data_IF_777094686535
#
_entry.id   IF_777094686535
#
_cell.length_a   1.000
_cell.length_b   1.000
_cell.length_c   1.000
_cell.angle_alpha   90.00
_cell.angle_beta   90.00
_cell.angle_gamma   90.00
#
_symmetry.space_group_name_H-M   'P 1'
#
loop_
_entity.id
_entity.type
_entity.pdbx_description
1 polymer ?
#
# COMPACT_ATOMS: atom_id res chain seq x y z
N UNK A 1 1.18 -29.71 -20.26
CA UNK A 1 0.87 -29.92 -19.01
C UNK A 1 0.75 -28.39 -18.60
N UNK A 2 -0.24 -27.61 -18.46
CA UNK A 2 -0.18 -26.25 -17.64
C UNK A 2 -1.86 -26.51 -16.83
N UNK A 3 -1.44 -26.33 -15.78
CA UNK A 3 -1.73 -26.00 -14.54
C UNK A 3 -1.81 -24.59 -14.50
N UNK A 4 -3.24 -24.18 -14.21
CA UNK A 4 -3.17 -22.48 -13.44
C UNK A 4 -4.07 -22.72 -12.42
N UNK A 5 -4.16 -22.35 -11.10
CA UNK A 5 -5.32 -22.56 -9.88
C UNK A 5 -6.47 -22.00 -9.87
N UNK A 6 -7.66 -22.18 -9.08
CA UNK A 6 -9.00 -21.53 -9.21
C UNK A 6 -8.59 -20.53 -8.60
N UNK A 7 -8.39 -19.51 -9.50
CA UNK A 7 -8.83 -17.97 -9.11
C UNK A 7 -10.61 -17.90 -9.44
N UNK A 8 -11.05 -17.09 -8.47
CA UNK A 8 -12.46 -17.10 -8.95
C UNK A 8 -12.66 -16.43 -10.65
N UNK A 9 -13.19 -17.14 -11.64
CA UNK A 9 -13.38 -16.29 -13.04
C UNK A 9 -14.03 -15.38 -12.25
N UNK A 10 -14.09 -13.74 -12.87
CA UNK A 10 -14.49 -12.92 -12.85
C UNK A 10 -15.83 -13.17 -13.40
N UNK A 11 -16.60 -13.52 -12.52
CA UNK A 11 -18.34 -13.74 -13.35
C UNK A 11 -19.19 -12.61 -13.03
N UNK A 12 -19.06 -11.87 -14.81
CA UNK A 12 -20.17 -10.49 -14.46
C UNK A 12 -21.34 -11.00 -14.51
N UNK A 13 -22.21 -10.54 -13.68
CA UNK A 13 -24.05 -10.61 -14.39
C UNK A 13 -24.23 -9.86 -15.59
N UNK A 14 -25.13 -10.47 -16.16
CA UNK A 14 -26.01 -9.85 -17.15
C UNK A 14 -26.12 -8.47 -17.15
N UNK A 15 -26.31 -7.66 -15.76
CA UNK A 15 -26.22 -6.51 -16.49
C UNK A 15 -24.97 -5.68 -15.95
N UNK A 16 -24.15 -5.81 -15.30
CA UNK A 16 -22.56 -5.70 -15.09
C UNK A 16 -21.57 -5.44 -16.47
N UNK A 17 -22.25 -6.70 -17.15
CA UNK A 17 -21.96 -7.01 -18.92
C UNK A 17 -22.59 -5.80 -19.70
N UNK A 18 -24.05 -5.47 -19.92
CA UNK A 18 -24.14 -4.12 -20.20
C UNK A 18 -23.75 -3.12 -19.76
N UNK A 19 -23.81 -2.90 -18.34
CA UNK A 19 -22.77 -1.28 -18.23
C UNK A 19 -21.45 -1.36 -18.66
N UNK A 20 -20.76 -2.08 -18.62
CA UNK A 20 -19.32 -2.48 -19.34
C UNK A 20 -19.24 -2.26 -20.61
N UNK A 21 -19.93 -3.03 -21.39
CA UNK A 21 -20.34 -2.55 -22.96
C UNK A 21 -20.53 -1.61 -23.08
N UNK A 22 -21.45 -0.93 -22.74
CA UNK A 22 -22.02 0.62 -23.02
C UNK A 22 -20.45 1.66 -22.89
N UNK A 23 -20.50 1.41 -21.78
CA UNK A 23 -18.66 1.92 -21.30
C UNK A 23 -18.02 2.04 -22.44
N UNK A 24 -17.36 0.62 -22.57
CA UNK A 24 -16.55 0.10 -23.49
C UNK A 24 -16.69 1.10 -24.87
N UNK A 25 -17.98 0.64 -25.21
CA UNK A 25 -18.43 1.48 -26.91
C UNK A 25 -18.55 3.00 -26.99
N UNK A 26 -18.91 3.68 -25.99
CA UNK A 26 -18.25 5.22 -25.64
C UNK A 26 -17.14 5.30 -25.84
N UNK A 27 -16.17 4.73 -25.06
CA UNK A 27 -14.39 5.00 -25.06
C UNK A 27 -14.01 4.89 -26.69
N UNK A 28 -14.16 3.70 -27.49
CA UNK A 28 -14.66 3.46 -28.79
C UNK A 28 -14.59 4.23 -29.31
N UNK A 29 -15.82 5.31 -29.70
CA UNK A 29 -15.50 6.83 -30.03
C UNK A 29 -14.09 7.62 -30.09
N UNK A 30 -13.46 7.88 -29.42
CA UNK A 30 -12.64 7.83 -29.17
C UNK A 30 -11.69 7.51 -29.56
N UNK A 31 -11.56 6.34 -29.03
CA UNK A 31 -10.33 5.89 -29.19
C UNK A 31 -10.53 4.10 -29.63
N UNK A 32 -10.47 4.06 -30.79
CA UNK A 32 -10.94 2.53 -31.21
C UNK A 32 -10.48 1.45 -30.66
N UNK A 33 -9.52 1.52 -29.67
CA UNK A 33 -8.83 -0.04 -29.33
C UNK A 33 -9.65 -0.47 -28.41
N UNK A 34 -10.55 -0.05 -27.83
CA UNK A 34 -11.86 -0.17 -26.73
C UNK A 34 -12.63 -1.15 -27.81
N UNK A 35 -12.71 -0.76 -28.99
CA UNK A 35 -14.26 -1.93 -29.71
C UNK A 35 -13.43 -3.10 -29.27
N UNK A 36 -12.81 -3.97 -29.22
CA UNK A 36 -12.48 -5.19 -29.11
C UNK A 36 -12.77 -5.86 -27.69
N UNK A 37 -12.52 -4.95 -26.72
CA UNK A 37 -12.89 -5.56 -25.19
C UNK A 37 -14.48 -5.24 -25.42
N UNK A 38 -15.16 -4.33 -25.72
CA UNK A 38 -16.98 -4.10 -25.79
C UNK A 38 -17.21 -5.39 -26.49
N UNK A 39 -16.63 -6.09 -27.47
CA UNK A 39 -16.96 -7.49 -28.30
C UNK A 39 -17.07 -8.59 -27.68
N UNK A 40 -15.40 -8.16 -26.38
CA UNK A 40 -15.40 -9.70 -25.68
C UNK A 40 -16.62 -9.51 -24.07
N UNK A 41 -16.91 -8.28 -23.88
CA UNK A 41 -18.09 -8.29 -22.69
C UNK A 41 -19.31 -8.52 -23.36
N UNK A 42 -19.78 -8.27 -24.10
CA UNK A 42 -21.26 -8.24 -24.82
C UNK A 42 -21.20 -9.96 -25.52
N UNK A 43 -20.36 -10.57 -26.14
CA UNK A 43 -20.24 -11.88 -26.08
C UNK A 43 -20.11 -12.90 -25.22
N UNK A 44 -19.44 -12.50 -24.09
CA UNK A 44 -19.02 -13.48 -22.97
C UNK A 44 -18.01 -13.68 -23.05
N UNK A 45 -17.23 -13.56 -23.39
CA UNK A 45 -15.80 -14.57 -24.11
C UNK A 45 -15.12 -14.20 -22.74
N UNK A 46 -15.13 -15.49 -21.62
CA UNK A 46 -14.57 -15.40 -20.41
C UNK A 46 -13.44 -15.33 -20.43
N UNK A 47 -12.51 -16.13 -21.48
CA UNK A 47 -11.87 -16.73 -21.09
C UNK A 47 -10.51 -15.40 -21.46
N UNK A 48 -11.33 -14.28 -22.28
CA UNK A 48 -10.40 -12.77 -22.96
C UNK A 48 -10.77 -11.76 -21.67
N UNK A 49 -11.31 -12.20 -20.78
CA UNK A 49 -11.65 -11.17 -19.41
C UNK A 49 -10.57 -10.04 -19.06
N UNK A 50 -9.44 -11.44 -18.96
CA UNK A 50 -7.99 -10.66 -19.31
C UNK A 50 -7.49 -9.55 -19.75
N UNK A 51 -7.90 -9.73 -20.73
CA UNK A 51 -7.63 -8.66 -22.07
C UNK A 51 -8.24 -7.19 -21.61
N UNK A 52 -9.83 -7.33 -21.06
CA UNK A 52 -10.61 -6.36 -20.65
C UNK A 52 -10.53 -5.37 -19.04
N UNK A 53 -10.06 -6.60 -18.02
CA UNK A 53 -9.31 -6.13 -16.73
C UNK A 53 -8.01 -5.90 -16.62
N UNK A 54 -7.02 -6.44 -17.31
CA UNK A 54 -5.74 -6.25 -17.57
C UNK A 54 -4.97 -6.58 -16.40
N UNK A 55 -4.27 -5.55 -15.78
CA UNK A 55 -3.03 -5.28 -14.55
C UNK A 55 -3.67 -4.97 -13.78
N UNK A 56 -5.41 -4.49 -13.99
CA UNK A 56 -5.53 -3.31 -12.98
C UNK A 56 -6.65 -3.72 -12.41
N UNK A 57 -7.10 -5.32 -12.31
CA UNK A 57 -7.54 -6.00 -11.84
C UNK A 57 -6.64 -6.93 -10.87
N UNK A 58 -5.68 -5.87 -10.43
CA UNK A 58 -4.57 -6.95 -9.17
C UNK A 58 -5.77 -7.04 -7.76
N UNK A 59 -5.25 -8.32 -7.38
CA UNK A 59 -6.04 -8.50 -6.27
C UNK A 59 -6.69 -7.26 -5.82
N UNK A 60 -7.52 -7.11 -5.02
CA UNK A 60 -8.02 -6.18 -3.66
C UNK A 60 -6.71 -6.22 -2.48
N UNK A 61 -6.12 -4.86 -2.57
CA UNK A 61 -5.00 -5.65 -1.62
C UNK A 61 -5.92 -5.81 0.07
N UNK A 62 -5.53 -6.59 0.45
CA UNK A 62 -6.38 -7.14 2.22
C UNK A 62 -6.33 -5.67 2.63
N UNK A 63 -7.45 -5.80 3.54
CA UNK A 63 -7.83 -4.39 4.61
C UNK A 63 -6.84 -4.49 5.89
N UNK A 64 -6.51 -6.08 6.06
CA UNK A 64 -5.35 -5.77 6.91
C UNK A 64 -3.90 -5.37 6.92
N UNK A 65 -3.19 -5.48 5.12
CA UNK A 65 -2.16 -5.52 4.78
C UNK A 65 -2.40 -3.38 5.28
N UNK A 66 -3.52 -2.90 4.80
CA UNK A 66 -3.95 -1.14 4.43
C UNK A 66 -3.51 -0.70 5.77
N UNK A 67 -4.54 -1.79 7.06
CA UNK A 67 -4.42 -1.48 8.34
C UNK A 67 -3.34 -0.70 9.14
N UNK A 68 -2.25 -2.38 8.23
CA UNK A 68 -1.00 -2.39 8.90
C UNK A 68 -0.11 -1.03 8.56
N UNK A 69 -0.04 -0.88 7.62
CA UNK A 69 0.85 0.32 6.84
C UNK A 69 0.41 1.63 7.43
N UNK A 70 -1.38 1.79 7.80
CA UNK A 70 -1.51 2.68 8.72
C UNK A 70 -1.08 2.54 9.94
N UNK A 71 -0.85 2.15 10.63
CA UNK A 71 -0.34 1.58 11.87
C UNK A 71 1.05 2.10 11.95
N UNK A 72 2.00 1.71 11.01
CA UNK A 72 3.23 1.33 10.51
C UNK A 72 3.19 3.09 10.46
N UNK A 73 2.59 3.69 9.61
CA UNK A 73 2.73 5.04 9.84
C UNK A 73 3.18 5.83 11.05
N UNK A 74 1.85 5.54 11.21
CA UNK A 74 1.22 6.90 12.82
C UNK A 74 2.15 6.47 13.61
N UNK A 75 2.65 4.61 13.94
CA UNK A 75 4.00 5.23 14.75
C UNK A 75 5.17 5.72 14.47
N UNK A 76 5.55 5.76 12.89
CA UNK A 76 6.51 6.66 12.62
C UNK A 76 6.38 8.05 12.79
N UNK A 77 4.96 8.68 12.71
CA UNK A 77 4.72 9.71 12.71
C UNK A 77 4.94 10.09 14.41
N UNK A 78 4.45 9.59 15.31
CA UNK A 78 4.70 9.93 16.38
C UNK A 78 6.14 9.62 16.90
N UNK A 79 7.29 9.23 16.28
CA UNK A 79 8.46 8.90 16.45
C UNK A 79 9.32 9.85 15.69
N UNK A 80 8.72 10.61 15.06
CA UNK A 80 9.24 11.99 13.83
C UNK A 80 9.74 13.28 15.12
N UNK A 81 10.74 13.35 14.87
CA UNK A 81 11.32 14.35 15.70
C UNK A 81 10.62 15.64 15.28
N UNK A 82 9.66 16.20 16.28
CA UNK A 82 8.89 17.40 16.17
C UNK A 82 8.06 17.93 17.69
N UNK A 83 8.95 17.21 18.67
CA UNK A 83 8.86 17.82 19.86
C UNK A 83 10.43 18.20 20.78
N UNK A 84 9.79 19.28 21.25
CA UNK A 84 10.85 19.74 22.17
C UNK A 84 12.03 19.10 22.73
N UNK A 85 13.12 18.64 21.98
CA UNK A 85 14.41 18.02 22.34
C UNK A 85 14.76 19.05 23.04
N UNK A 86 15.26 18.72 24.22
CA UNK A 86 16.69 19.08 25.41
C UNK A 86 17.54 19.31 24.78
N UNK A 87 18.52 20.44 25.11
CA UNK A 87 19.90 20.82 24.58
C UNK A 87 21.07 19.77 24.47
N UNK A 88 20.93 18.88 25.46
CA UNK A 88 21.84 17.12 25.46
C UNK A 88 21.35 16.52 24.19
N UNK A 89 20.02 16.17 23.51
CA UNK A 89 19.80 14.99 22.27
C UNK A 89 21.11 15.20 21.28
N UNK A 90 21.29 14.07 21.45
CA UNK A 90 22.24 14.08 20.36
C UNK A 90 21.54 12.98 19.02
N UNK A 91 21.56 14.27 17.94
CA UNK A 91 20.80 13.64 16.74
C UNK A 91 21.37 12.28 15.83
N UNK A 92 22.44 11.93 16.12
CA UNK A 92 23.30 11.55 15.18
C UNK A 92 23.60 10.02 14.95
N UNK A 93 23.14 9.70 16.68
CA UNK A 93 23.11 8.38 17.26
C UNK A 93 22.02 6.63 16.68
N UNK A 94 21.06 7.62 16.95
CA UNK A 94 19.33 6.83 17.65
C UNK A 94 18.89 7.14 16.10
N UNK A 95 19.05 8.01 14.93
CA UNK A 95 18.23 8.55 13.81
C UNK A 95 17.61 7.90 12.62
N UNK A 96 18.37 6.71 12.82
CA UNK A 96 18.19 5.55 11.48
C UNK A 96 16.90 4.80 11.84
N UNK A 97 17.01 4.90 13.08
CA UNK A 97 15.24 3.87 13.38
C UNK A 97 14.21 4.37 13.54
N UNK A 98 14.58 5.97 14.02
CA UNK A 98 13.43 6.86 14.00
C UNK A 98 12.62 7.49 12.71
N UNK A 99 12.83 7.21 11.52
CA UNK A 99 13.03 7.49 9.97
C UNK A 99 12.37 6.00 9.55
N UNK A 100 10.85 6.52 8.75
CA UNK A 100 10.54 5.51 7.87
C UNK A 100 11.58 5.79 6.61
N UNK A 101 11.74 4.52 6.14
CA UNK A 101 12.62 4.21 5.16
C UNK A 101 11.74 3.39 3.90
N UNK A 102 10.62 3.39 4.19
CA UNK A 102 9.86 2.61 3.01
C UNK A 102 9.56 0.86 3.54
N UNK A 103 9.04 0.55 2.57
CA UNK A 103 9.05 -0.97 2.49
C UNK A 103 9.54 -1.19 1.08
N UNK A 104 9.91 -2.96 0.88
CA UNK A 104 10.73 -3.53 -0.19
C UNK A 104 9.49 -3.50 -1.31
N UNK A 105 9.74 -2.48 -2.29
CA UNK A 105 9.10 -2.42 -3.45
C UNK A 105 8.69 -3.45 -4.39
N UNK A 106 9.32 -4.63 -4.11
CA UNK A 106 9.47 -6.04 -4.56
C UNK A 106 8.65 -7.05 -4.13
N UNK A 107 8.95 -6.86 -3.08
CA UNK A 107 8.52 -8.09 -2.29
C UNK A 107 7.46 -7.96 -1.06
N UNK A 108 6.92 -6.57 -0.58
CA UNK A 108 6.07 -6.22 -0.07
C UNK A 108 5.04 -5.41 -0.80
N UNK A 109 3.72 -6.20 -0.29
CA UNK A 109 2.46 -5.34 -0.75
C UNK A 109 1.95 -4.21 -0.18
N UNK A 110 2.69 -4.00 0.93
CA UNK A 110 2.66 -2.47 1.82
C UNK A 110 3.30 -1.40 0.89
N UNK A 111 3.93 -1.24 -0.20
CA UNK A 111 4.59 -0.50 -0.85
C UNK A 111 3.84 0.48 -1.13
N UNK A 112 2.75 -0.28 -2.78
CA UNK A 112 2.19 0.60 -3.05
C UNK A 112 1.04 1.69 -2.64
N UNK A 113 0.59 1.01 -1.38
CA UNK A 113 -0.50 1.61 -0.63
C UNK A 113 0.26 2.74 -0.06
N UNK A 114 1.39 2.28 0.94
CA UNK A 114 2.39 3.72 1.63
C UNK A 114 2.46 4.60 0.53
N UNK A 115 3.04 4.98 -0.96
CA UNK A 115 2.91 5.29 -1.38
C UNK A 115 1.86 6.20 -2.00
N UNK A 116 1.11 5.75 -2.33
CA UNK A 116 0.05 6.59 -2.60
C UNK A 116 -0.57 7.53 -1.09
N UNK A 117 -0.44 7.24 0.37
CA UNK A 117 -0.77 7.69 1.30
C UNK A 117 -0.03 8.98 1.11
N UNK A 118 1.17 8.83 0.44
CA UNK A 118 2.78 9.86 1.09
C UNK A 118 2.59 10.74 -0.09
N UNK A 119 2.72 10.25 -1.39
CA UNK A 119 2.95 11.19 -2.58
C UNK A 119 1.35 11.53 -2.82
N UNK A 120 0.21 10.96 -2.87
CA UNK A 120 -0.78 11.08 -3.37
C UNK A 120 -1.83 11.56 -2.76
N UNK A 121 -2.12 11.15 -1.64
CA UNK A 121 -3.15 11.60 -0.66
C UNK A 121 -2.71 12.25 -0.10
N UNK A 122 -1.34 12.84 0.45
CA UNK A 122 -0.90 14.01 1.48
C UNK A 122 -1.17 13.61 2.95
N UNK A 123 -1.40 12.36 2.99
CA UNK A 123 -1.05 11.78 4.80
C UNK A 123 0.32 11.84 4.62
N UNK A 124 0.98 11.26 6.07
CA UNK A 124 2.08 10.90 6.50
C UNK A 124 3.53 11.83 6.00
N UNK A 125 2.77 12.89 5.20
CA UNK A 125 4.17 13.86 4.46
C UNK A 125 5.73 14.16 5.15
N UNK A 126 5.55 13.70 6.78
CA UNK A 126 6.78 14.04 7.19
C UNK A 126 7.58 12.25 7.13
N UNK A 127 7.25 11.42 6.33
CA UNK A 127 7.50 9.85 6.30
C UNK A 127 8.00 10.09 4.64
N UNK A 128 8.28 11.45 4.26
CA UNK A 128 8.35 11.40 2.46
C UNK A 128 10.09 10.93 2.40
N UNK A 129 10.36 10.21 1.70
CA UNK A 129 11.84 10.20 1.33
C UNK A 129 11.49 9.06 -0.30
N UNK A 130 12.63 8.14 -0.12
CA UNK A 130 12.54 6.76 -0.94
C UNK A 130 11.95 5.92 -1.30
N UNK A 131 10.88 5.85 -0.10
CA UNK A 131 9.94 5.27 0.19
C UNK A 131 9.87 3.68 -0.16
N UNK A 132 11.17 3.12 -1.40
CA UNK A 132 11.52 2.05 -1.62
C UNK A 132 12.45 1.20 -0.63
N UNK A 133 12.71 0.86 -0.12
CA UNK A 133 13.73 0.00 0.98
C UNK A 133 14.61 -0.63 0.52
N UNK A 134 14.62 -1.22 -0.94
CA UNK A 134 15.29 -1.59 -1.71
C UNK A 134 15.89 -3.16 -0.73
N UNK A 135 15.00 -3.41 0.83
CA UNK A 135 15.56 -4.41 1.62
C UNK A 135 14.14 -4.71 2.04
N UNK A 136 13.97 -5.77 3.09
CA UNK A 136 13.13 -5.84 4.06
C UNK A 136 12.98 -5.45 5.05
N UNK A 137 11.99 -4.41 5.45
CA UNK A 137 11.83 -3.77 6.49
C UNK A 137 10.88 -3.92 7.34
N UNK A 138 9.81 -4.72 6.96
CA UNK A 138 8.09 -5.18 7.66
C UNK A 138 8.59 -5.60 8.75
N UNK A 139 9.29 -7.04 8.83
CA UNK A 139 9.44 -7.55 10.10
C UNK A 139 9.91 -6.91 11.67
N UNK A 140 10.66 -5.66 10.92
CA UNK A 140 11.22 -4.46 12.38
C UNK A 140 10.39 -3.92 12.36
N UNK A 141 9.54 -2.85 11.89
CA UNK A 141 8.51 -2.27 11.49
C UNK A 141 7.58 -3.56 12.30
N UNK A 142 7.11 -4.48 12.43
CA UNK A 142 6.02 -5.36 13.32
C UNK A 142 6.55 -5.06 14.48
N UNK A 143 7.94 -5.58 15.07
CA UNK A 143 8.53 -5.21 15.95
C UNK A 143 8.64 -4.13 17.10
N UNK A 144 9.02 -3.15 15.92
CA UNK A 144 8.39 -1.53 16.78
C UNK A 144 7.06 -1.28 16.97
N UNK A 145 5.82 -1.77 16.13
CA UNK A 145 4.85 -1.39 16.54
C UNK A 145 4.25 -2.34 18.00
N UNK A 146 4.62 -3.37 17.68
CA UNK A 146 4.45 -4.04 19.26
C UNK A 146 4.75 -3.53 20.18
N UNK A 147 5.64 -3.39 20.22
CA UNK A 147 6.62 -1.89 21.54
C UNK A 147 5.69 -1.29 21.49
N UNK A 148 5.07 -0.04 20.59
CA UNK A 148 4.65 1.03 20.78
C UNK A 148 3.08 1.03 20.89
N UNK A 149 2.39 0.23 20.65
CA UNK A 149 1.56 -1.01 21.33
C UNK A 149 1.26 -0.90 22.16
N UNK A 150 2.45 -1.95 23.14
CA UNK A 150 2.34 -2.16 24.64
C UNK A 150 2.44 -1.35 25.13
N UNK A 151 3.14 -0.02 24.99
CA UNK A 151 2.93 1.46 25.48
C UNK A 151 1.50 2.27 25.60
N UNK A 152 0.93 1.69 24.62
CA UNK A 152 -0.56 2.51 24.56
C UNK A 152 -0.75 3.35 23.34
N UNK A 153 0.27 3.14 22.25
CA UNK A 153 0.25 3.79 21.57
C UNK A 153 0.63 5.47 21.86
N UNK A 154 1.29 5.94 22.33
CA UNK A 154 1.42 7.28 22.90
C UNK A 154 2.00 8.14 21.36
N UNK A 155 1.07 9.47 21.45
CA UNK A 155 1.43 10.41 20.34
C UNK A 155 2.75 11.00 20.15
N UNK A 156 3.23 10.88 21.47
CA UNK A 156 4.64 11.46 21.73
C UNK A 156 5.17 10.99 22.57
N UNK A 157 6.02 9.96 22.17
CA UNK A 157 7.07 9.15 23.21
C UNK A 157 8.14 9.81 23.38
N UNK A 158 8.58 9.91 25.36
CA UNK A 158 9.84 9.78 26.16
C UNK A 158 11.13 9.45 25.51
N UNK A 159 11.98 9.91 25.00
CA UNK A 159 13.13 9.37 24.56
C UNK A 159 13.55 7.50 25.62
N UNK A 160 13.01 7.64 26.70
CA UNK A 160 13.72 6.19 27.12
C UNK A 160 12.45 5.64 26.27
N UNK A 161 10.96 5.52 26.34
CA UNK A 161 9.93 4.83 25.33
C UNK A 161 10.82 4.92 23.98
N UNK A 162 11.53 6.05 23.12
CA UNK A 162 11.39 5.63 22.11
C UNK A 162 12.81 4.60 22.12
N UNK A 163 13.87 4.87 22.61
CA UNK A 163 14.34 3.48 22.60
C UNK A 163 14.43 2.35 22.99
N UNK A 164 13.21 1.77 23.95
CA UNK A 164 12.70 1.17 24.39
C UNK A 164 11.56 0.83 22.74
N UNK A 165 11.10 1.29 22.12
CA UNK A 165 10.52 0.94 20.70
C UNK A 165 11.32 0.32 19.78
N UNK A 166 12.62 1.16 19.63
CA UNK A 166 13.33 1.02 18.52
C UNK A 166 14.23 -0.23 19.30
N UNK A 167 14.84 0.13 20.20
CA UNK A 167 16.28 -0.87 20.87
C UNK A 167 15.62 -2.38 21.02
N UNK A 168 16.25 -3.29 20.04
CA UNK A 168 16.34 -4.55 20.20
C UNK A 168 17.72 -5.03 20.35
#
# INVERSE_FOLDING_TARGET
>A
MLWRPKESYMNLTSYERLMLSLKLRSLAEEDPSYAPQAEIIEQGYTFLYSEVFGSTAEPELPQEVQEEVFDILDMFRALHPGHEVGPDWNPEGNRYYQKFRGFDGNNDPHYGFARFLIEKFGRFEESKSELNSHGPTLSTYRGMFRRWKALGKPSSPTEEQIDGIIGS
#
